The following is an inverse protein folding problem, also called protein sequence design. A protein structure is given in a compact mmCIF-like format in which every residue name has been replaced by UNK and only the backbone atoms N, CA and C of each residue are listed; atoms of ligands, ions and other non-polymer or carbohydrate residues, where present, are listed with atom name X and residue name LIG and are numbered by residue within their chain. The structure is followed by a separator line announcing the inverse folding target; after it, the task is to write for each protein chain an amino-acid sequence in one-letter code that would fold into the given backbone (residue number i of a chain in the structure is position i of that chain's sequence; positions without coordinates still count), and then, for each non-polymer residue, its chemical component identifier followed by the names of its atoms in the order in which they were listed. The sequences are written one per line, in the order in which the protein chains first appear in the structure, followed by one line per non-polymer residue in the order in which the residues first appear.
data_IF_834577323307
#
_entry.id   IF_834577323307
#
_cell.length_a   1.000
_cell.length_b   1.000
_cell.length_c   1.000
_cell.angle_alpha   90.00
_cell.angle_beta   90.00
_cell.angle_gamma   90.00
#
_symmetry.space_group_name_H-M   'P 1'
#
loop_
_entity.id
_entity.type
_entity.pdbx_description
1 polymer ?
#
# COMPACT_ATOMS: atom_id res chain seq x y z
N UNK A 1 11.11 8.36 11.21
CA UNK A 1 11.48 7.59 12.43
C UNK A 1 9.61 7.12 13.14
N UNK A 2 8.80 8.17 12.49
CA UNK A 2 7.61 7.78 13.40
C UNK A 2 7.00 5.95 12.59
N UNK A 3 7.05 5.75 11.29
CA UNK A 3 7.01 4.62 11.07
C UNK A 3 7.72 3.21 12.11
N UNK A 4 8.75 3.25 12.28
CA UNK A 4 9.81 2.69 12.79
C UNK A 4 9.18 2.60 14.35
N UNK A 5 9.03 4.04 14.96
CA UNK A 5 8.09 4.24 16.80
C UNK A 5 6.90 3.15 16.35
N UNK A 6 5.80 3.07 15.29
CA UNK A 6 4.61 2.55 15.13
C UNK A 6 5.11 0.91 15.57
N UNK A 7 6.11 0.60 14.80
CA UNK A 7 6.27 -0.59 14.27
C UNK A 7 6.74 -1.56 15.82
N UNK A 8 7.39 -0.98 16.29
CA UNK A 8 8.04 -1.34 17.80
C UNK A 8 7.23 -1.10 18.64
N UNK A 9 5.94 -0.08 18.94
CA UNK A 9 4.82 -0.75 19.26
C UNK A 9 3.80 -1.70 19.11
N UNK A 10 4.28 -2.14 17.96
CA UNK A 10 3.45 -3.71 17.91
C UNK A 10 2.54 -3.20 16.53
N UNK A 11 2.74 -1.87 16.09
CA UNK A 11 1.89 -1.81 14.93
C UNK A 11 2.43 -2.19 13.56
N UNK A 12 1.06 -3.33 13.28
CA UNK A 12 1.39 -3.97 11.83
C UNK A 12 1.52 -3.06 10.39
N UNK A 13 2.35 -2.68 10.10
CA UNK A 13 2.36 -1.55 8.47
C UNK A 13 2.63 -2.27 7.17
N UNK A 14 2.01 -2.35 6.41
CA UNK A 14 1.50 -2.74 4.98
C UNK A 14 1.95 -1.45 4.04
N UNK A 15 2.74 -1.69 3.26
CA UNK A 15 3.59 -0.73 2.36
C UNK A 15 3.05 -0.93 0.96
N UNK A 16 2.77 0.06 -0.16
CA UNK A 16 2.78 -0.76 -1.54
C UNK A 16 3.26 0.88 -2.28
N UNK A 17 4.58 0.70 -2.30
CA UNK A 17 5.80 2.05 -3.08
C UNK A 17 6.26 1.37 -4.29
N UNK A 18 5.61 2.18 -5.51
CA UNK A 18 5.99 1.64 -6.81
C UNK A 18 7.37 2.73 -6.81
N UNK A 19 7.74 3.93 -6.35
CA UNK A 19 9.49 4.54 -6.84
C UNK A 19 10.09 4.36 -5.70
N UNK A 20 10.47 5.51 -5.11
CA UNK A 20 11.74 5.25 -4.20
C UNK A 20 11.07 5.17 -2.72
N UNK A 21 12.03 4.06 -2.09
CA UNK A 21 11.58 3.99 -0.43
C UNK A 21 13.08 4.17 0.34
N UNK A 22 12.82 5.07 1.21
CA UNK A 22 14.34 5.08 1.63
C UNK A 22 14.36 3.82 3.23
N UNK A 23 12.89 3.33 3.55
CA UNK A 23 12.56 2.61 4.71
C UNK A 23 12.92 1.45 4.49
N UNK A 24 13.88 0.70 5.61
CA UNK A 24 14.12 -0.86 5.69
C UNK A 24 13.26 -1.23 6.32
N UNK A 25 12.25 -2.31 5.52
CA UNK A 25 11.28 -3.20 6.79
C UNK A 25 12.18 -4.54 6.60
N UNK A 26 11.75 -5.18 8.03
CA UNK A 26 12.16 -6.25 8.33
C UNK A 26 13.57 -6.42 9.53
N UNK A 27 13.87 -5.27 9.91
CA UNK A 27 15.02 -4.74 10.44
C UNK A 27 14.65 -5.07 12.00
N UNK A 28 14.86 -6.29 12.87
CA UNK A 28 15.20 -6.54 14.15
C UNK A 28 15.06 -5.54 15.03
N UNK A 29 14.31 -5.22 15.93
CA UNK A 29 14.14 -3.95 16.60
C UNK A 29 13.58 -2.78 16.24
N UNK A 30 13.83 -2.44 14.94
CA UNK A 30 12.85 -1.32 14.27
C UNK A 30 11.74 -1.62 13.20
N UNK A 31 11.65 -2.27 12.83
CA UNK A 31 10.50 -2.59 11.38
C UNK A 31 10.72 -4.07 11.00
N UNK A 32 10.43 -4.77 12.34
CA UNK A 32 9.81 -6.39 11.93
C UNK A 32 8.67 -6.73 11.35
N UNK A 33 7.16 -5.10 12.45
CA UNK A 33 6.28 -5.36 11.81
C UNK A 33 5.68 -4.18 10.25
N UNK A 34 6.87 -3.89 9.46
CA UNK A 34 7.18 -3.48 8.31
C UNK A 34 6.76 -4.06 7.43
N UNK A 35 5.64 -4.73 5.96
CA UNK A 35 6.41 -4.90 5.03
C UNK A 35 6.10 -3.88 3.35
N UNK A 36 7.30 -3.83 2.77
CA UNK A 36 6.88 -3.00 1.44
C UNK A 36 6.86 -3.67 0.77
N UNK A 37 5.72 -3.68 -0.47
CA UNK A 37 5.92 -4.24 -1.41
C UNK A 37 5.73 -3.03 -2.45
N UNK A 38 6.08 -3.44 -3.85
CA UNK A 38 6.60 -2.31 -5.28
C UNK A 38 5.64 -3.31 -6.18
N UNK A 39 4.65 -2.35 -6.91
CA UNK A 39 3.66 -3.23 -8.18
C UNK A 39 4.43 -2.50 -9.46
N UNK A 40 5.14 -2.94 -10.68
CA UNK A 40 5.04 -2.04 -11.46
C UNK A 40 4.82 -2.93 -12.63
N UNK A 41 3.63 -2.26 -13.27
CA UNK A 41 2.93 -3.41 -14.24
C UNK A 41 2.28 -1.97 -15.67
N UNK A 42 1.92 -2.73 -16.16
CA UNK A 42 1.33 -1.54 -17.35
C UNK A 42 0.92 -0.18 -17.17
N UNK A 43 0.27 0.41 -16.33
CA UNK A 43 -0.32 1.28 -15.57
C UNK A 43 0.50 1.30 -14.40
N UNK A 44 0.73 2.90 -14.43
CA UNK A 44 1.43 3.73 -13.29
C UNK A 44 0.94 3.87 -12.08
N UNK A 45 1.04 2.88 -11.40
CA UNK A 45 0.74 3.19 -9.78
C UNK A 45 0.67 4.69 -9.37
N UNK A 46 -0.15 5.26 -9.11
CA UNK A 46 -0.05 6.75 -8.69
C UNK A 46 -1.24 7.27 -7.77
N UNK A 47 -2.13 6.80 -7.44
CA UNK A 47 -2.81 6.54 -6.27
C UNK A 47 -1.90 6.41 -5.11
N UNK A 48 -2.54 7.28 -4.02
CA UNK A 48 -1.23 7.73 -2.93
C UNK A 48 -3.12 7.82 -1.49
N UNK A 49 -3.25 6.24 -0.78
CA UNK A 49 -4.33 6.11 0.08
C UNK A 49 -3.63 5.30 1.64
N UNK A 50 -4.32 6.36 2.02
CA UNK A 50 -4.08 5.62 3.76
C UNK A 50 -5.04 4.99 4.44
N UNK A 51 -4.94 3.94 4.99
CA UNK A 51 -5.75 3.14 5.69
C UNK A 51 -5.08 3.34 6.89
N UNK A 52 -5.93 3.70 7.99
CA UNK A 52 -5.61 3.09 9.40
C UNK A 52 -6.65 2.56 10.17
N UNK A 53 -6.33 1.68 10.68
CA UNK A 53 -7.24 0.08 11.65
C UNK A 53 -7.89 0.62 12.94
N UNK A 54 -8.03 1.73 13.25
CA UNK A 54 -8.64 2.45 14.51
C UNK A 54 -9.42 1.49 14.85
N UNK A 55 -8.70 0.67 16.03
CA UNK A 55 -9.62 -0.12 16.58
C UNK A 55 -10.35 -1.33 16.05
N UNK A 56 -10.64 -1.17 14.81
CA UNK A 56 -11.51 -1.78 13.57
C UNK A 56 -11.85 -1.09 12.44
N UNK A 57 -12.68 0.62 13.29
CA UNK A 57 -13.07 1.65 12.44
C UNK A 57 -12.60 2.13 11.46
N UNK A 58 -12.39 1.49 10.76
CA UNK A 58 -10.94 1.92 9.24
C UNK A 58 -11.15 3.44 8.92
N UNK A 59 -9.80 4.16 9.39
CA UNK A 59 -10.11 5.43 8.64
C UNK A 59 -9.24 5.64 7.04
N UNK A 60 -9.79 6.16 6.41
CA UNK A 60 -9.30 5.75 4.54
C UNK A 60 -9.22 7.03 4.17
N UNK A 61 -8.28 7.40 3.56
CA UNK A 61 -7.96 9.19 3.17
C UNK A 61 -7.53 8.57 1.76
N UNK A 62 -7.54 9.48 0.36
CA UNK A 62 -7.29 9.45 -0.41
C UNK A 62 -6.37 11.46 -0.38
N UNK A 63 -5.03 10.71 -0.84
CA UNK A 63 -3.87 12.60 -1.32
C UNK A 63 -3.29 12.82 -2.29
N UNK A 64 -3.26 13.69 -2.64
CA UNK A 64 -1.84 14.18 -3.71
C UNK A 64 -0.90 14.11 -2.96
N UNK A 65 -0.01 13.99 -2.09
CA UNK A 65 1.22 13.81 -1.40
C UNK A 65 1.91 12.51 -0.90
N UNK A 66 3.26 12.35 -1.59
CA UNK A 66 3.64 11.36 -0.71
C UNK A 66 4.46 11.77 -0.10
N UNK A 67 5.28 11.08 0.86
CA UNK A 67 5.68 10.85 2.14
C UNK A 67 7.46 11.66 1.88
N UNK A 68 7.33 12.52 1.26
CA UNK A 68 8.59 13.20 0.87
C UNK A 68 8.41 14.61 1.46
N UNK A 69 9.74 15.11 2.32
CA UNK A 69 9.21 16.49 2.71
C UNK A 69 9.16 17.49 2.05
N UNK A 70 9.50 17.43 0.62
CA UNK A 70 9.21 18.87 -0.02
C UNK A 70 7.56 18.52 -0.28
N UNK A 71 7.04 17.41 -0.59
CA UNK A 71 5.37 17.61 -0.80
C UNK A 71 4.68 18.01 1.07
N UNK A 72 5.32 17.45 2.11
CA UNK A 72 5.06 18.10 3.56
C UNK A 72 5.23 19.31 3.82
N UNK A 73 5.95 19.91 3.42
CA UNK A 73 6.33 21.12 4.17
C UNK A 73 6.64 21.99 3.17
N UNK A 74 6.78 21.70 1.67
CA UNK A 74 7.50 22.90 0.60
C UNK A 74 6.24 23.29 -0.37
N UNK A 75 5.33 22.26 -0.30
CA UNK A 75 4.05 22.46 -1.59
C UNK A 75 2.87 22.05 -0.57
N UNK A 76 1.38 22.77 -1.42
CA UNK A 76 0.42 22.56 -0.89
C UNK A 76 -0.14 21.48 -1.59
N UNK A 77 -0.64 20.34 -0.87
CA UNK A 77 -1.27 19.69 -0.98
C UNK A 77 -2.32 19.30 -0.53
N UNK A 78 -3.38 17.91 -0.39
CA UNK A 78 -4.49 17.99 0.11
C UNK A 78 -4.79 16.65 -0.09
N UNK A 79 -5.40 16.14 1.70
CA UNK A 79 -5.31 14.63 1.73
C UNK A 79 -7.25 14.94 2.36
N UNK A 80 -7.88 14.27 2.09
CA UNK A 80 -9.41 14.20 2.06
C UNK A 80 -9.82 13.05 2.80
N UNK A 81 -10.62 12.82 3.91
CA UNK A 81 -11.23 11.35 3.82
C UNK A 81 -12.31 10.74 3.37
N UNK A 82 -12.39 9.42 3.46
CA UNK A 82 -13.11 9.10 2.66
C UNK A 82 -14.78 8.37 3.84
N UNK A 83 -15.94 9.31 3.40
CA UNK A 83 -17.05 9.55 4.64
C UNK A 83 -17.85 8.34 3.96
N UNK A 84 -18.20 7.88 2.88
CA UNK A 84 -19.42 6.73 2.40
C UNK A 84 -18.78 5.56 2.61
N UNK A 85 -19.45 4.58 3.13
CA UNK A 85 -19.16 3.53 3.30
C UNK A 85 -18.97 1.94 2.27
N UNK A 86 -19.82 2.66 1.10
CA UNK A 86 -19.53 1.87 0.00
C UNK A 86 -18.21 2.37 -0.47
N UNK A 87 -17.73 3.33 -0.55
CA UNK A 87 -16.39 4.06 -1.26
C UNK A 87 -15.48 3.38 -0.13
N UNK A 88 -14.93 3.74 1.02
CA UNK A 88 -14.28 3.04 1.42
C UNK A 88 -14.38 1.39 1.36
N UNK A 89 -15.27 0.34 1.54
CA UNK A 89 -15.51 -0.85 1.27
C UNK A 89 -14.51 -1.00 -0.24
N UNK A 90 -14.78 -0.33 -1.30
CA UNK A 90 -14.26 -0.74 -2.74
C UNK A 90 -13.16 -0.35 -2.78
N UNK A 91 -12.56 1.11 -1.68
CA UNK A 91 -11.15 1.32 -1.94
C UNK A 91 -10.20 0.26 -0.91
N UNK A 92 -10.76 -0.25 -0.10
CA UNK A 92 -10.31 -1.42 0.77
C UNK A 92 -10.24 -2.69 -0.17
N UNK A 93 -11.53 -3.24 -0.81
CA UNK A 93 -11.04 -4.31 -1.74
C UNK A 93 -9.91 -4.27 -2.89
N UNK A 94 -9.62 -2.86 -3.58
CA UNK A 94 -8.70 -2.40 -4.55
C UNK A 94 -7.32 -2.87 -3.60
N UNK A 95 -7.26 -2.36 -2.79
CA UNK A 95 -5.71 -2.37 -1.55
C UNK A 95 -5.91 -3.58 -1.29
N UNK A 96 -6.41 -4.80 -1.06
CA UNK A 96 -6.57 -6.19 -0.61
C UNK A 96 -6.17 -6.81 -2.07
N UNK A 97 -6.52 -6.46 -2.83
CA UNK A 97 -6.27 -7.12 -4.57
C UNK A 97 -4.61 -6.69 -4.83
N UNK A 98 -4.23 -5.29 -4.49
CA UNK A 98 -2.90 -5.16 -4.64
C UNK A 98 -2.21 -5.39 -4.15
N UNK A 99 -2.17 -6.03 -2.48
CA UNK A 99 -1.50 -6.85 -1.85
C UNK A 99 -1.35 -8.34 -1.95
N UNK A 100 -2.46 -8.92 -2.43
CA UNK A 100 -2.51 -10.36 -2.59
C UNK A 100 -1.50 -10.19 -4.24
N UNK A 101 -1.33 -9.20 -5.18
CA UNK A 101 -0.56 -9.78 -6.21
C UNK A 101 1.03 -10.52 -6.21
N UNK A 102 0.85 -11.47 -6.77
CA UNK A 102 2.00 -12.34 -6.86
C UNK A 102 2.37 -12.48 -7.90
N UNK A 103 2.63 -11.71 -9.03
CA UNK A 103 3.20 -11.94 -10.48
C UNK A 103 3.88 -10.39 -10.84
N UNK A 104 3.32 -9.46 -10.53
CA UNK A 104 4.21 -8.48 -10.59
C UNK A 104 4.53 -7.35 -9.30
N UNK A 105 4.11 -8.20 -8.15
CA UNK A 105 4.54 -7.55 -6.82
C UNK A 105 5.96 -7.94 -6.71
N UNK A 106 7.08 -7.03 -6.33
CA UNK A 106 8.08 -6.92 -5.93
C UNK A 106 8.52 -6.71 -3.94
N UNK A 107 8.53 -7.47 -3.24
CA UNK A 107 9.24 -6.64 -1.78
C UNK A 107 10.65 -5.97 -2.16
N UNK A 108 10.19 -5.15 -1.56
CA UNK A 108 10.93 -4.23 -1.04
C UNK A 108 12.03 -4.37 0.23
N UNK A 109 13.34 -4.81 0.50
CA UNK A 109 14.30 -5.53 1.18
C UNK A 109 15.44 -4.60 1.79
N UNK A 110 16.25 -4.87 2.32
CA UNK A 110 17.59 -4.09 2.59
C UNK A 110 18.73 -4.41 1.92
N UNK A 111 18.54 -5.64 1.21
CA UNK A 111 19.03 -5.82 -0.34
C UNK A 111 18.77 -5.34 -1.50
N UNK A 112 17.79 -4.44 -1.83
CA UNK A 112 17.00 -3.89 -2.63
C UNK A 112 17.43 -5.22 -3.85
N UNK A 113 16.93 -6.19 -3.26
CA UNK A 113 16.79 -7.17 -4.62
C UNK A 113 15.75 -7.26 -5.56
N UNK A 114 14.55 -6.73 -5.25
CA UNK A 114 13.48 -6.80 -6.50
C UNK A 114 13.16 -7.70 -6.69
N UNK A 115 13.36 -9.02 -5.44
CA UNK A 115 12.73 -10.11 -5.39
C UNK A 115 11.13 -10.43 -5.62
N UNK A 116 10.15 -10.97 -6.69
CA UNK A 116 9.23 -10.77 -7.07
C UNK A 116 8.40 -11.07 -5.84
N UNK A 117 7.35 -10.68 -5.57
CA UNK A 117 6.70 -10.85 -4.10
C UNK A 117 5.92 -12.48 -4.53
N UNK A 118 5.91 -13.38 -3.17
CA UNK A 118 5.27 -14.83 -3.46
C UNK A 118 4.19 -14.54 -2.71
N UNK A 119 3.12 -14.73 -2.79
CA UNK A 119 2.12 -15.48 -1.97
C UNK A 119 2.29 -16.83 -1.73
N UNK A 120 1.12 -17.73 -0.45
CA UNK A 120 1.00 -18.69 -0.57
C UNK A 120 0.12 -19.64 -1.52
N UNK A 121 -0.78 -18.82 -2.31
CA UNK A 121 -1.19 -19.27 -3.36
C UNK A 121 -0.72 -19.50 -4.86
N UNK A 122 -0.36 -20.65 -5.22
CA UNK A 122 -0.69 -20.84 -6.75
C UNK A 122 -1.13 -20.36 -7.54
N UNK A 123 -2.43 -19.62 -7.15
CA UNK A 123 -2.98 -19.34 -8.32
C UNK A 123 -2.37 -17.51 -8.54
N UNK A 124 -2.15 -17.38 -10.27
CA UNK A 124 -1.55 -16.00 -10.11
C UNK A 124 -2.60 -15.16 -9.97
N UNK A 125 -2.45 -13.70 -9.12
CA UNK A 125 -3.05 -12.71 -8.78
C UNK A 125 -2.11 -11.49 -9.28
N UNK A 126 -3.20 -11.28 -10.37
CA UNK A 126 -2.43 -9.89 -11.22
C UNK A 126 -3.15 -8.58 -10.56
N UNK A 127 -2.57 -7.84 -10.30
CA UNK A 127 -4.04 -6.56 -8.85
C UNK A 127 -4.53 -5.58 -10.20
N UNK A 128 -3.66 -5.16 -11.40
CA UNK A 128 -4.27 -4.54 -12.44
C UNK A 128 -5.67 -5.18 -13.17
N UNK A 129 -5.12 -6.46 -13.47
CA UNK A 129 -6.46 -7.26 -14.38
C UNK A 129 -7.56 -7.54 -13.63
N UNK A 130 -7.22 -8.05 -12.29
CA UNK A 130 -8.17 -8.18 -11.01
C UNK A 130 -9.20 -6.69 -10.91
N UNK A 131 -8.59 -5.74 -10.70
CA UNK A 131 -8.89 -4.39 -10.21
C UNK A 131 -9.83 -4.07 -11.67
N UNK A 132 -9.51 -4.31 -13.02
CA UNK A 132 -10.49 -3.99 -13.89
C UNK A 132 -11.49 -4.74 -13.56
N UNK A 133 -11.29 -6.17 -13.91
CA UNK A 133 -12.72 -7.43 -13.79
C UNK A 133 -13.61 -6.91 -12.60
N UNK A 134 -12.84 -6.71 -11.55
CA UNK A 134 -13.60 -6.00 -10.02
C UNK A 134 -14.95 -5.10 -9.96
N UNK A 135 -14.14 -3.43 -10.98
CA UNK A 135 -14.99 -3.12 -11.46
C UNK A 135 -15.84 -3.35 -12.49
N UNK A 136 -15.65 -3.56 -13.24
CA UNK A 136 -16.47 -4.34 -14.71
C UNK A 136 -17.47 -4.94 -13.85
N UNK A 137 -17.62 -5.91 -13.22
CA UNK A 137 -18.61 -6.64 -12.50
C UNK A 137 -19.58 -6.14 -11.60
N UNK A 138 -19.05 -4.74 -11.15
CA UNK A 138 -19.93 -3.94 -9.99
C UNK A 138 -20.78 -3.16 -10.67
N UNK A 139 -20.03 -2.44 -12.09
CA UNK A 139 -20.82 -1.60 -13.03
C UNK A 139 -22.07 -2.36 -13.89
N UNK A 140 -22.41 -3.84 -13.64
CA UNK A 140 -23.41 -4.72 -14.54
C UNK A 140 -24.47 -5.19 -14.03
#
# INVERSE_FOLDING_TARGET
TKLYQASNAGVKIHMIIRGMCCLVPGVKGYSENISVISIVDKYLEHARVHIYCNGGNELIYLTSADFMSRNIDNRVEVGFPVYDEQLKTEIRDIIDIQLADNTKAREINAANSNKYHKTRSDIPHRAQIEIYNYLKTKTQ
#
